data_IF_076287342935
#
_entry.id   IF_076287342935
#
_cell.length_a   1.000
_cell.length_b   1.000
_cell.length_c   1.000
_cell.angle_alpha   90.00
_cell.angle_beta   90.00
_cell.angle_gamma   90.00
#
_symmetry.space_group_name_H-M   'P 1'
#
loop_
_entity.id
_entity.type
_entity.pdbx_description
1 polymer ?
#
# COMPACT_ATOMS: atom_id res chain seq x y z
N UNK A 1 17.15 1.08 -21.26
CA UNK A 1 16.06 1.40 -19.74
C UNK A 1 17.66 0.61 -18.68
N UNK A 2 18.08 1.04 -18.08
CA UNK A 2 18.85 1.03 -17.34
C UNK A 2 18.55 0.06 -15.72
N UNK A 3 18.67 -1.12 -15.77
CA UNK A 3 18.18 -1.77 -14.53
C UNK A 3 18.19 -1.09 -13.13
N UNK A 4 17.30 0.05 -12.69
CA UNK A 4 17.60 0.26 -11.60
C UNK A 4 17.46 -0.96 -10.21
N UNK A 5 18.64 -1.13 -9.55
CA UNK A 5 18.55 -2.25 -9.14
C UNK A 5 18.99 -1.24 -7.72
N UNK A 6 17.39 -1.41 -7.18
CA UNK A 6 17.37 -1.18 -5.66
C UNK A 6 18.04 -2.18 -4.64
N UNK A 7 18.89 -2.11 -4.22
CA UNK A 7 19.29 -2.94 -3.01
C UNK A 7 17.86 -3.44 -2.44
N UNK A 8 17.63 -5.05 -2.47
CA UNK A 8 16.53 -5.49 -1.87
C UNK A 8 17.09 -5.70 -0.13
N UNK A 9 16.29 -5.44 0.82
CA UNK A 9 16.69 -6.06 2.22
C UNK A 9 16.84 -7.18 2.07
N UNK A 10 18.07 -7.48 2.21
CA UNK A 10 18.51 -9.38 2.64
C UNK A 10 18.04 -9.97 4.25
N UNK A 11 17.68 -10.75 3.99
CA UNK A 11 17.20 -11.76 5.36
C UNK A 11 18.67 -11.50 6.47
N UNK A 12 19.79 -11.38 6.01
CA UNK A 12 20.92 -11.04 6.61
C UNK A 12 21.19 -9.56 7.05
N UNK A 13 20.41 -8.66 6.63
CA UNK A 13 19.85 -7.24 6.99
C UNK A 13 19.22 -6.89 8.43
N UNK A 14 18.59 -8.25 8.89
CA UNK A 14 17.71 -8.38 10.02
C UNK A 14 18.98 -8.16 11.10
N UNK A 15 18.34 -7.28 12.36
CA UNK A 15 19.39 -7.03 13.27
C UNK A 15 18.64 -8.11 14.26
N UNK A 16 17.97 -8.80 14.91
CA UNK A 16 17.55 -9.79 15.83
C UNK A 16 16.84 -10.90 15.05
N UNK A 17 16.47 -12.22 15.83
CA UNK A 17 15.93 -13.36 15.81
C UNK A 17 14.32 -12.76 15.19
N UNK A 18 14.08 -11.82 15.80
CA UNK A 18 12.64 -11.48 16.10
C UNK A 18 12.35 -11.00 14.07
N UNK A 19 13.25 -9.96 14.29
CA UNK A 19 13.00 -9.72 12.80
C UNK A 19 12.81 -10.39 11.64
N UNK A 20 13.60 -11.35 11.58
CA UNK A 20 14.00 -12.39 11.14
C UNK A 20 12.49 -13.19 10.96
N UNK A 21 11.85 -13.84 11.95
CA UNK A 21 10.73 -14.56 12.42
C UNK A 21 10.05 -13.47 11.56
N UNK A 22 9.75 -12.70 11.63
CA UNK A 22 8.64 -11.95 11.09
C UNK A 22 8.79 -11.50 9.70
N UNK A 23 9.37 -11.09 9.30
CA UNK A 23 10.20 -10.99 7.81
C UNK A 23 9.41 -12.88 7.25
N UNK A 24 10.07 -13.35 7.84
CA UNK A 24 9.88 -14.85 7.04
C UNK A 24 8.59 -15.22 7.10
N UNK A 25 7.96 -15.23 7.73
CA UNK A 25 6.17 -15.12 7.96
C UNK A 25 5.44 -14.44 7.22
N UNK A 26 5.83 -13.21 7.41
CA UNK A 26 5.59 -12.18 6.23
C UNK A 26 5.62 -12.64 4.68
N UNK A 27 6.70 -13.04 4.61
CA UNK A 27 6.97 -13.64 2.73
C UNK A 27 6.67 -14.82 2.35
N UNK A 28 6.75 -15.69 3.72
CA UNK A 28 6.07 -16.71 3.27
C UNK A 28 4.28 -16.74 3.14
N UNK A 29 3.50 -16.17 3.76
CA UNK A 29 1.81 -15.77 3.60
C UNK A 29 1.85 -15.47 2.22
N UNK A 30 2.84 -13.93 1.84
CA UNK A 30 3.21 -13.44 0.18
C UNK A 30 3.47 -13.82 -0.82
N UNK A 31 4.18 -15.16 -0.79
CA UNK A 31 4.29 -16.41 -1.82
C UNK A 31 3.51 -16.75 -1.54
N UNK A 32 2.59 -17.85 -0.80
CA UNK A 32 1.55 -18.65 -0.52
C UNK A 32 0.69 -17.75 -1.31
N UNK A 33 0.04 -16.43 -0.84
CA UNK A 33 -0.65 -15.35 -1.68
C UNK A 33 -0.58 -15.46 -2.70
N UNK A 34 0.15 -15.23 -3.21
CA UNK A 34 0.53 -15.01 -4.92
C UNK A 34 0.86 -13.24 -4.47
N UNK A 35 0.99 -12.40 -3.87
CA UNK A 35 1.31 -11.12 -3.71
C UNK A 35 3.00 -10.83 -3.12
N UNK A 36 2.97 -10.04 -3.75
CA UNK A 36 4.58 -9.25 -3.36
C UNK A 36 5.36 -8.21 -2.33
N UNK A 37 6.02 -8.40 -1.32
CA UNK A 37 5.87 -7.56 -0.22
C UNK A 37 7.91 -7.20 -0.52
N UNK A 38 7.82 -5.88 -0.32
CA UNK A 38 9.19 -5.59 -0.25
C UNK A 38 9.48 -5.15 1.33
N UNK A 39 10.62 -5.66 2.05
CA UNK A 39 11.04 -5.22 2.76
C UNK A 39 12.39 -4.36 3.20
N UNK A 40 12.18 -3.02 3.88
CA UNK A 40 13.43 -2.15 4.04
C UNK A 40 13.63 -1.56 5.12
N UNK A 41 14.96 -1.04 5.34
CA UNK A 41 14.85 0.01 6.89
C UNK A 41 14.74 1.17 6.39
N UNK A 42 13.77 1.71 6.71
CA UNK A 42 13.55 3.56 5.90
C UNK A 42 13.93 4.05 7.09
N UNK A 43 13.79 3.52 8.53
CA UNK A 43 13.97 4.08 9.98
C UNK A 43 15.25 3.08 10.65
N UNK A 44 15.70 3.97 11.01
CA UNK A 44 17.43 3.01 11.89
C UNK A 44 16.66 2.39 13.21
N UNK A 45 15.44 2.47 13.69
CA UNK A 45 14.91 1.65 15.09
C UNK A 45 14.26 0.53 14.30
N UNK A 46 13.55 0.68 13.83
CA UNK A 46 12.20 -0.69 13.14
C UNK A 46 12.55 -1.01 11.63
N UNK A 47 11.57 -1.92 11.24
CA UNK A 47 11.54 -2.67 10.07
C UNK A 47 10.76 -2.24 9.35
N UNK A 48 10.64 -1.88 8.06
CA UNK A 48 9.23 -1.64 6.88
C UNK A 48 9.25 -2.62 6.19
N UNK A 49 7.86 -3.41 5.88
CA UNK A 49 7.61 -3.90 4.63
C UNK A 49 6.35 -3.07 3.82
N UNK A 50 6.10 -3.08 2.68
CA UNK A 50 5.33 -2.34 1.86
C UNK A 50 4.79 -3.40 1.14
N UNK A 51 3.83 -3.22 0.44
CA UNK A 51 3.04 -3.42 -0.44
C UNK A 51 2.24 -2.89 -1.45
N UNK A 52 3.13 -2.20 -2.98
CA UNK A 52 2.26 -1.47 -3.64
C UNK A 52 1.16 -2.32 -4.24
N UNK A 53 -0.19 -1.81 -4.06
CA UNK A 53 -0.91 -1.78 -5.15
C UNK A 53 -1.09 -0.90 -6.32
N UNK A 54 -1.33 -1.68 -7.18
CA UNK A 54 -1.04 -1.17 -9.17
C UNK A 54 -2.17 -0.91 -9.44
N UNK A 55 -2.43 -0.22 -10.36
CA UNK A 55 -3.48 -0.27 -11.91
C UNK A 55 -2.89 -1.56 -12.35
N UNK A 56 -3.75 -2.20 -13.07
CA UNK A 56 -3.45 -3.28 -13.86
C UNK A 56 -3.24 -3.18 -14.98
N UNK A 57 -4.22 -1.45 -15.99
CA UNK A 57 -4.07 -0.86 -16.74
C UNK A 57 -2.32 -0.24 -17.75
N UNK A 58 -2.07 -0.84 -18.46
CA UNK A 58 -0.35 -0.30 -18.39
C UNK A 58 -0.41 0.72 -19.18
N UNK A 59 -1.64 1.54 -19.11
CA UNK A 59 -1.88 2.93 -19.95
C UNK A 59 -1.55 4.20 -18.51
N UNK A 60 -1.53 3.36 -17.16
CA UNK A 60 -1.61 4.41 -15.86
C UNK A 60 -0.61 3.98 -15.26
N UNK A 61 -0.16 2.56 -15.24
CA UNK A 61 1.19 1.97 -14.56
C UNK A 61 1.27 2.54 -13.47
N UNK A 62 0.30 3.02 -12.37
CA UNK A 62 1.11 3.93 -11.41
C UNK A 62 0.54 3.29 -9.73
N UNK A 63 1.51 3.34 -8.65
CA UNK A 63 0.96 3.05 -7.51
C UNK A 63 -0.35 3.21 -7.33
N UNK A 64 -1.18 2.88 -6.57
CA UNK A 64 -2.41 3.58 -6.03
C UNK A 64 -2.67 3.54 -4.72
N UNK A 65 -1.98 2.23 -4.23
CA UNK A 65 -1.61 2.59 -2.54
C UNK A 65 -0.68 2.05 -2.25
N UNK A 66 0.25 2.46 -1.26
CA UNK A 66 1.31 1.68 -0.38
C UNK A 66 0.74 1.67 0.93
N UNK A 67 0.75 -0.12 1.02
CA UNK A 67 0.09 -0.42 2.50
C UNK A 67 1.60 -0.65 3.09
N UNK A 68 1.62 -0.44 4.12
CA UNK A 68 2.77 -0.54 5.03
C UNK A 68 2.54 -1.21 6.38
N UNK A 69 3.56 -1.47 6.82
CA UNK A 69 3.78 -2.15 7.71
C UNK A 69 5.10 -2.10 9.12
N UNK A 70 5.13 -2.03 10.03
CA UNK A 70 6.31 -0.88 10.66
C UNK A 70 6.63 -1.77 11.68
N UNK A 71 7.69 -2.82 12.27
CA UNK A 71 8.10 -4.02 13.36
C UNK A 71 9.18 -3.20 14.29
N UNK A 72 9.11 -3.58 15.41
CA UNK A 72 10.07 -2.67 16.27
C UNK A 72 10.38 -3.96 17.89
N UNK A 73 10.56 -5.48 17.34
CA UNK A 73 10.54 -6.12 17.92
C UNK A 73 9.79 -7.08 18.71
N UNK A 74 8.49 -5.80 19.30
CA UNK A 74 7.72 -6.49 19.93
C UNK A 74 6.32 -5.61 19.72
N UNK A 75 5.83 -5.12 19.56
CA UNK A 75 5.20 -4.16 18.21
C UNK A 75 4.87 -3.92 16.57
N UNK A 76 3.80 -4.34 16.16
CA UNK A 76 3.59 -4.02 14.84
C UNK A 76 2.47 -2.87 14.54
N UNK A 77 2.68 -1.87 13.38
CA UNK A 77 1.91 -0.79 13.00
C UNK A 77 1.46 -1.31 11.95
N UNK A 78 0.91 -1.32 11.27
CA UNK A 78 0.07 -1.08 9.89
C UNK A 78 -1.18 -0.65 9.25
N UNK A 79 -0.77 0.04 7.86
CA UNK A 79 -1.68 0.90 7.67
C UNK A 79 -1.55 1.31 6.03
N UNK A 80 -2.39 2.30 5.31
CA UNK A 80 -2.19 2.91 4.55
C UNK A 80 -0.57 3.77 4.58
N UNK A 81 -0.05 3.95 3.73
CA UNK A 81 1.25 4.93 3.94
C UNK A 81 0.81 6.18 2.71
N UNK A 82 0.31 7.21 3.10
CA UNK A 82 -0.13 8.51 2.86
C UNK A 82 0.54 8.93 1.28
N UNK A 83 1.85 8.96 1.96
CA UNK A 83 3.34 9.48 1.21
C UNK A 83 3.57 8.83 -0.10
N UNK A 84 3.37 7.50 0.31
CA UNK A 84 4.09 6.41 -1.31
C UNK A 84 5.32 6.96 -1.07
N UNK A 85 6.02 7.24 0.29
CA UNK A 85 7.62 7.44 0.30
C UNK A 85 7.66 7.14 1.29
N UNK A 86 6.86 6.42 2.61
CA UNK A 86 7.35 6.57 3.84
C UNK A 86 7.73 7.72 4.53
N UNK A 87 7.54 9.09 4.14
CA UNK A 87 7.91 10.33 4.81
C UNK A 87 7.28 10.54 5.71
N UNK A 88 6.66 10.03 6.48
CA UNK A 88 5.58 9.77 7.92
C UNK A 88 5.48 8.58 8.71
N UNK A 89 5.77 9.17 10.17
CA UNK A 89 5.16 7.95 10.99
C UNK A 89 3.77 7.26 10.87
N UNK A 90 3.76 6.07 10.77
CA UNK A 90 1.96 6.07 10.79
C UNK A 90 1.22 6.24 12.32
N UNK A 91 0.37 7.18 11.64
CA UNK A 91 -0.40 7.87 12.71
C UNK A 91 -1.29 7.35 12.92
N UNK A 92 -1.32 6.42 14.76
CA UNK A 92 -2.65 5.84 15.09
C UNK A 92 -4.17 5.86 15.12
N UNK A 93 -4.26 7.56 15.22
CA UNK A 93 -5.11 8.28 15.09
C UNK A 93 -5.71 8.21 13.53
N UNK A 94 -5.18 8.19 12.85
CA UNK A 94 -6.04 7.70 11.26
C UNK A 94 -6.71 6.28 10.66
N UNK A 95 -7.82 6.82 10.67
CA UNK A 95 -8.54 5.76 10.29
C UNK A 95 -7.73 4.99 8.84
N UNK A 96 -8.14 3.17 9.41
CA UNK A 96 -6.95 2.43 8.73
C UNK A 96 -5.84 2.24 8.71
N UNK A 97 -5.37 2.50 10.35
CA UNK A 97 -4.07 2.58 10.98
C UNK A 97 -4.08 1.53 12.16
N UNK A 98 -3.40 0.58 12.66
CA UNK A 98 -3.92 -0.44 13.49
C UNK A 98 -2.27 -0.60 14.29
N UNK A 99 -1.93 -0.72 15.17
CA UNK A 99 -1.25 -0.80 16.48
C UNK A 99 -1.15 -2.22 16.86
N UNK A 100 -0.22 -3.06 17.49
CA UNK A 100 -0.86 -4.07 18.34
C UNK A 100 0.80 -4.28 18.72
N UNK A 101 0.78 -4.51 20.02
CA UNK A 101 1.52 -5.16 20.70
C UNK A 101 1.65 -6.11 22.36
N UNK A 102 2.67 -7.14 22.49
CA UNK A 102 2.70 -7.73 23.66
C UNK A 102 2.24 -9.35 22.99
N UNK A 103 1.94 -9.24 21.66
CA UNK A 103 2.03 -10.66 21.17
C UNK A 103 3.13 -11.42 20.59
N UNK A 104 3.09 -12.88 20.46
CA UNK A 104 4.31 -13.89 19.93
C UNK A 104 3.79 -13.07 18.54
N UNK A 105 5.54 -13.32 18.57
CA UNK A 105 5.71 -12.77 16.53
C UNK A 105 5.38 -13.25 15.54
N UNK A 106 4.58 -14.23 15.98
CA UNK A 106 4.13 -15.29 15.19
C UNK A 106 2.66 -14.43 14.75
N UNK A 107 2.00 -14.14 15.90
CA UNK A 107 0.47 -13.56 15.60
C UNK A 107 0.79 -12.14 15.41
N UNK A 108 1.87 -11.42 15.39
CA UNK A 108 1.97 -9.73 14.76
C UNK A 108 2.01 -10.35 13.66
N UNK A 109 2.92 -11.11 12.90
CA UNK A 109 3.50 -11.39 11.62
C UNK A 109 1.92 -12.05 10.78
N UNK A 110 1.13 -12.39 11.50
CA UNK A 110 -0.14 -13.37 11.32
C UNK A 110 -1.36 -12.07 11.15
N UNK A 111 -1.30 -11.49 11.71
CA UNK A 111 -2.38 -10.15 11.96
C UNK A 111 -1.74 -9.23 10.77
N UNK A 112 -0.87 -8.44 10.69
CA UNK A 112 -0.07 -7.90 9.76
C UNK A 112 -0.81 -8.60 7.88
N UNK A 113 0.15 -9.63 8.00
CA UNK A 113 -0.67 -10.88 7.11
C UNK A 113 -1.94 -10.28 6.46
N UNK A 114 -2.84 -11.03 7.47
CA UNK A 114 -4.62 -10.78 7.66
C UNK A 114 -4.73 -9.57 7.00
N UNK A 115 -4.27 -8.48 7.54
CA UNK A 115 -4.69 -6.92 7.14
C UNK A 115 -3.98 -6.93 5.87
N UNK A 116 -2.90 -7.26 5.14
CA UNK A 116 -2.27 -6.92 4.08
C UNK A 116 -3.12 -7.18 2.95
N UNK A 117 -3.40 -9.11 3.23
CA UNK A 117 -4.29 -9.47 2.25
C UNK A 117 -5.86 -9.23 2.01
N UNK A 118 -6.65 -8.79 2.86
CA UNK A 118 -7.50 -7.89 3.34
C UNK A 118 -7.85 -6.98 2.26
N UNK A 119 -6.72 -5.43 2.90
CA UNK A 119 -6.42 -4.66 1.48
C UNK A 119 -6.09 -4.51 0.40
N UNK A 120 -5.31 -5.25 -0.06
CA UNK A 120 -4.48 -5.66 -1.21
C UNK A 120 -6.03 -6.41 -2.26
N UNK A 121 -6.82 -7.00 -1.76
CA UNK A 121 -8.32 -7.98 -2.13
C UNK A 121 -9.29 -6.51 -2.57
N UNK A 122 -9.04 -5.26 -1.39
CA UNK A 122 -10.31 -4.19 -1.72
C UNK A 122 -10.82 -3.84 -2.85
N UNK A 123 -11.59 -4.00 -3.82
CA UNK A 123 -12.07 -3.55 -4.56
C UNK A 123 -11.93 -1.98 -5.33
N UNK A 124 -11.47 -1.83 -6.42
CA UNK A 124 -11.02 -0.21 -6.67
C UNK A 124 -11.26 -0.06 -8.17
N UNK A 125 -12.37 1.15 -8.18
CA UNK A 125 -13.02 1.49 -9.50
C UNK A 125 -12.44 3.22 -9.65
N UNK A 126 -12.03 3.33 -10.98
CA UNK A 126 -11.47 4.57 -11.54
C UNK A 126 -12.90 5.23 -12.42
N UNK A 127 -13.37 6.02 -12.09
CA UNK A 127 -14.25 7.32 -12.37
C UNK A 127 -13.32 8.27 -13.27
N UNK A 128 -13.70 8.25 -14.79
CA UNK A 128 -13.60 8.62 -15.90
C UNK A 128 -14.34 9.63 -16.19
N UNK A 129 -13.84 11.17 -16.74
CA UNK A 129 -14.51 12.18 -17.22
C UNK A 129 -13.48 12.48 -18.49
N UNK A 130 -14.07 11.81 -19.63
CA UNK A 130 -13.44 12.51 -20.76
C UNK A 130 -13.30 14.02 -21.31
N UNK A 131 -14.01 14.93 -20.52
CA UNK A 131 -13.59 16.48 -20.84
C UNK A 131 -12.32 16.59 -20.27
N UNK A 132 -11.65 17.42 -20.50
CA UNK A 132 -9.94 18.05 -20.51
C UNK A 132 -10.49 19.17 -19.36
N UNK A 133 -9.68 19.19 -18.16
CA UNK A 133 -9.00 20.16 -17.28
C UNK A 133 -8.67 21.27 -17.79
N UNK A 134 -8.57 22.63 -16.94
CA UNK A 134 -7.92 23.99 -17.67
C UNK A 134 -6.84 23.97 -18.13
N UNK A 135 -6.10 22.71 -17.92
CA UNK A 135 -4.53 22.41 -18.04
C UNK A 135 -4.58 21.15 -19.46
N UNK A 136 -5.76 21.23 -20.08
CA UNK A 136 -6.09 19.60 -21.34
C UNK A 136 -6.15 18.27 -20.67
N UNK A 137 -5.77 17.95 -19.15
CA UNK A 137 -5.73 16.77 -18.96
C UNK A 137 -7.11 16.50 -18.51
N UNK A 138 -7.27 14.67 -19.10
CA UNK A 138 -8.73 14.31 -18.34
C UNK A 138 -9.14 13.93 -17.30
N UNK A 139 -9.89 14.52 -16.12
CA UNK A 139 -9.32 13.68 -14.91
C UNK A 139 -9.96 12.45 -14.52
N UNK A 140 -9.01 11.92 -13.94
CA UNK A 140 -9.58 10.64 -13.36
C UNK A 140 -9.29 10.34 -11.50
N UNK A 141 -9.98 9.72 -11.38
CA UNK A 141 -10.34 9.16 -10.04
C UNK A 141 -10.23 8.11 -9.10
N UNK A 142 -9.12 7.32 -8.72
CA UNK A 142 -9.33 6.29 -7.99
C UNK A 142 -9.97 6.08 -6.63
N UNK A 143 -10.90 5.34 -6.47
CA UNK A 143 -11.33 5.12 -5.11
C UNK A 143 -11.93 3.81 -5.10
N UNK A 144 -12.03 3.52 -4.17
CA UNK A 144 -12.21 2.14 -2.96
C UNK A 144 -13.61 2.02 -3.41
N UNK A 145 -13.92 0.81 -3.67
CA UNK A 145 -15.46 0.71 -4.64
C UNK A 145 -16.11 0.46 -3.69
N UNK A 146 -16.43 -0.31 -1.86
CA UNK A 146 -16.95 -0.37 -1.01
C UNK A 146 -17.18 1.00 -0.20
N UNK A 147 -16.37 1.44 -0.32
CA UNK A 147 -15.94 2.64 0.91
C UNK A 147 -16.25 3.72 0.03
N UNK A 148 -16.04 4.15 -1.12
CA UNK A 148 -16.21 4.94 -2.15
C UNK A 148 -14.94 6.23 -1.99
N UNK A 149 -14.06 5.81 -0.42
CA UNK A 149 -12.74 6.46 -0.25
C UNK A 149 -11.94 6.60 -1.41
N UNK A 150 -11.28 8.04 -1.70
CA UNK A 150 -10.14 8.47 -2.48
C UNK A 150 -9.26 7.90 -2.87
N UNK A 151 -8.29 7.09 -3.67
CA UNK A 151 -7.30 6.55 -3.21
C UNK A 151 -6.23 7.83 -4.29
N UNK A 152 -6.21 7.97 -4.87
CA UNK A 152 -5.35 9.13 -5.81
C UNK A 152 -6.03 9.39 -7.28
N UNK A 153 -5.75 10.82 -7.91
CA UNK A 153 -6.69 11.60 -8.40
C UNK A 153 -5.61 11.69 -9.60
N UNK A 154 -5.54 12.34 -10.94
CA UNK A 154 -4.74 12.54 -12.21
C UNK A 154 -5.69 14.05 -12.63
N UNK A 155 -5.18 15.40 -12.84
CA UNK A 155 -6.01 16.11 -13.54
C UNK A 155 -6.85 17.01 -12.53
N UNK A 156 -7.15 17.71 -12.89
CA UNK A 156 -7.74 18.85 -11.69
C UNK A 156 -9.48 18.63 -12.07
N UNK A 157 -9.93 17.79 -11.07
CA UNK A 157 -11.45 17.87 -10.99
C UNK A 157 -11.78 19.28 -10.55
N UNK A 158 -12.95 20.06 -11.34
CA UNK A 158 -13.33 20.93 -10.78
C UNK A 158 -14.71 21.05 -10.26
N UNK A 159 -15.56 22.01 -10.22
CA UNK A 159 -17.17 21.39 -9.26
C UNK A 159 -18.00 20.75 -10.48
N UNK A 160 -17.88 21.70 -12.14
CA UNK A 160 -18.63 21.46 -12.59
C UNK A 160 -18.10 20.26 -13.53
N UNK A 161 -17.81 19.77 -12.88
CA UNK A 161 -18.01 18.02 -14.18
C UNK A 161 -18.84 17.30 -13.85
N UNK A 162 -19.76 17.28 -13.04
CA UNK A 162 -20.76 16.50 -12.60
C UNK A 162 -20.00 14.81 -12.79
N UNK A 163 -21.23 13.92 -12.90
CA UNK A 163 -20.76 12.78 -12.96
C UNK A 163 -19.90 12.34 -13.55
N UNK A 164 -19.13 10.92 -13.21
CA UNK A 164 -18.36 10.48 -14.34
C UNK A 164 -18.96 10.46 -15.90
N UNK A 165 -18.12 10.15 -16.73
CA UNK A 165 -18.87 9.31 -17.82
C UNK A 165 -18.95 7.96 -18.19
N UNK A 166 -17.56 7.14 -16.97
CA UNK A 166 -17.41 5.97 -17.30
C UNK A 166 -17.33 5.76 -15.63
N UNK A 167 -17.30 4.45 -15.62
CA UNK A 167 -16.68 3.72 -14.26
C UNK A 167 -16.53 2.55 -14.27
N UNK A 168 -14.97 2.40 -14.17
CA UNK A 168 -13.83 1.33 -14.80
C UNK A 168 -13.65 0.58 -13.22
N UNK A 169 -13.86 -0.59 -13.29
CA UNK A 169 -13.28 -1.86 -12.43
C UNK A 169 -11.84 -2.01 -12.52
N UNK A 170 -10.81 -1.53 -11.80
CA UNK A 170 -9.20 -1.70 -12.11
C UNK A 170 -8.75 -2.88 -10.92
N UNK A 171 -9.70 -2.80 -10.29
CA UNK A 171 -9.28 -4.18 -9.25
C UNK A 171 -10.42 -4.42 -8.71
N UNK A 172 -10.85 -6.21 -8.50
CA UNK A 172 -12.20 -6.88 -8.28
C UNK A 172 -11.81 -7.82 -6.95
#
# INVERSE_FOLDING_TARGET
>A
MIPVFAPRFDLDECRSDAERAFVEALHARADAGGWFADSWRVWDDRLTVSVCVCDSEPEYNCVLRTLRVDFDEGAVQFGPDETHQFATDLDPARPGVSALSGLPIVDLAAAAADWLEREIRRPIVRREWDRPDCRGVAPRLWALADTGESVTARGQRTPDFGPPDRVVPVRR
#
